data_IF_344299500056
#
_entry.id   IF_344299500056
#
_cell.length_a   1.000
_cell.length_b   1.000
_cell.length_c   1.000
_cell.angle_alpha   90.00
_cell.angle_beta   90.00
_cell.angle_gamma   90.00
#
_symmetry.space_group_name_H-M   'P 1'
#
loop_
_entity.id
_entity.type
_entity.pdbx_description
1 polymer ?
#
# COMPACT_ATOMS: atom_id res chain seq x y z
N UNK A 1 -84.53 58.55 50.80
CA UNK A 1 -85.37 56.77 51.60
C UNK A 1 -84.91 56.31 50.56
N UNK A 2 -83.88 54.91 51.06
CA UNK A 2 -83.64 53.75 50.18
C UNK A 2 -84.75 53.02 50.69
N UNK A 3 -85.25 52.60 49.47
CA UNK A 3 -86.36 51.05 49.69
C UNK A 3 -85.67 49.60 49.46
N UNK A 4 -86.07 48.64 50.19
CA UNK A 4 -85.30 47.46 50.29
C UNK A 4 -86.42 46.48 49.20
N UNK A 5 -85.95 45.87 47.82
CA UNK A 5 -86.90 45.65 47.33
C UNK A 5 -86.74 44.28 46.64
N UNK A 6 -85.67 43.04 47.87
CA UNK A 6 -85.11 41.90 47.26
C UNK A 6 -85.85 40.97 47.44
N UNK A 7 -87.57 41.18 48.51
CA UNK A 7 -88.25 40.08 48.89
C UNK A 7 -90.17 40.64 48.87
N UNK A 8 -91.19 39.81 48.91
CA UNK A 8 -92.16 40.13 49.01
C UNK A 8 -92.84 40.87 49.44
N UNK A 9 -92.42 41.82 50.35
CA UNK A 9 -92.97 42.95 50.89
C UNK A 9 -91.74 44.36 50.96
N UNK A 10 -91.97 45.50 50.70
CA UNK A 10 -90.87 46.90 50.23
C UNK A 10 -90.55 46.98 51.97
N UNK A 11 -89.12 46.89 52.23
CA UNK A 11 -89.40 47.91 53.24
C UNK A 11 -88.48 49.11 53.05
N UNK A 12 -88.88 50.00 54.61
CA UNK A 12 -88.15 51.07 54.15
C UNK A 12 -86.52 50.78 55.03
N UNK A 13 -85.63 51.22 54.50
CA UNK A 13 -84.08 51.66 54.89
C UNK A 13 -84.21 52.82 55.95
N UNK A 14 -83.93 53.53 56.73
CA UNK A 14 -83.84 54.82 57.85
C UNK A 14 -82.66 54.93 57.78
N UNK A 15 -81.44 53.88 58.19
CA UNK A 15 -80.13 53.80 58.17
C UNK A 15 -79.75 52.06 57.50
N UNK A 16 -78.93 53.04 56.91
CA UNK A 16 -77.64 52.16 55.74
C UNK A 16 -76.81 51.08 56.62
N UNK A 17 -76.93 50.86 57.75
CA UNK A 17 -76.50 49.78 58.72
C UNK A 17 -76.97 48.39 58.55
N UNK A 18 -78.26 48.68 58.23
CA UNK A 18 -78.89 47.12 58.51
C UNK A 18 -78.99 46.32 56.93
N UNK A 19 -78.25 46.93 55.94
CA UNK A 19 -77.62 46.69 54.91
C UNK A 19 -76.58 45.40 54.97
N UNK A 20 -75.79 45.36 55.85
CA UNK A 20 -74.21 44.95 56.60
C UNK A 20 -74.34 43.51 56.67
N UNK A 21 -75.73 43.09 57.04
CA UNK A 21 -75.87 41.80 57.95
C UNK A 21 -76.46 40.46 57.00
N UNK A 22 -76.56 40.57 55.80
CA UNK A 22 -76.81 39.31 55.20
C UNK A 22 -75.91 38.88 54.55
N UNK A 23 -75.44 38.02 54.80
CA UNK A 23 -74.36 37.50 53.52
C UNK A 23 -74.95 37.80 51.77
N UNK A 24 -74.54 38.50 50.81
CA UNK A 24 -75.30 38.86 50.01
C UNK A 24 -74.91 37.85 49.09
N UNK A 25 -75.69 36.84 48.23
CA UNK A 25 -75.74 35.56 47.43
C UNK A 25 -74.58 34.40 48.17
N UNK A 26 -74.93 33.76 49.02
CA UNK A 26 -73.91 32.58 49.16
C UNK A 26 -73.64 31.62 47.93
N UNK A 27 -74.50 31.53 47.09
CA UNK A 27 -74.62 30.61 45.88
C UNK A 27 -73.50 31.25 45.01
N UNK A 28 -73.77 32.56 44.62
CA UNK A 28 -72.17 33.15 43.87
C UNK A 28 -71.19 32.90 44.53
N UNK A 29 -70.75 33.29 45.66
CA UNK A 29 -69.61 32.84 46.31
C UNK A 29 -69.00 31.75 46.67
N UNK A 30 -70.10 30.76 46.20
CA UNK A 30 -69.62 29.30 46.07
C UNK A 30 -69.41 28.86 44.66
N UNK A 31 -69.99 29.54 43.56
CA UNK A 31 -69.76 29.42 42.07
C UNK A 31 -68.57 29.85 41.81
N UNK A 32 -68.27 31.07 42.27
CA UNK A 32 -67.00 32.41 42.43
C UNK A 32 -66.09 31.16 42.88
N UNK A 33 -66.13 30.77 44.00
CA UNK A 33 -64.78 29.87 44.44
C UNK A 33 -64.65 28.76 43.74
N UNK A 34 -65.77 27.84 43.10
CA UNK A 34 -65.73 26.82 42.36
C UNK A 34 -64.89 27.26 40.64
N UNK A 35 -64.98 28.65 40.43
CA UNK A 35 -64.11 28.86 39.05
C UNK A 35 -62.64 29.63 39.38
N UNK A 36 -62.39 29.79 40.26
CA UNK A 36 -61.27 30.48 40.97
C UNK A 36 -60.26 29.16 40.94
N UNK A 37 -61.03 27.85 41.93
CA UNK A 37 -60.01 26.84 42.03
C UNK A 37 -59.97 25.79 40.69
N UNK A 38 -60.57 26.09 39.48
CA UNK A 38 -60.82 25.44 38.38
C UNK A 38 -59.56 26.45 37.29
N UNK A 39 -59.75 27.81 37.89
CA UNK A 39 -58.64 28.54 37.05
C UNK A 39 -57.16 28.41 37.48
N UNK A 40 -56.67 28.29 38.95
CA UNK A 40 -56.19 27.96 39.41
C UNK A 40 -55.22 26.67 39.56
N UNK A 41 -56.10 26.00 39.21
CA UNK A 41 -55.57 24.16 38.87
C UNK A 41 -54.97 24.19 37.48
N UNK A 42 -55.77 25.10 36.55
CA UNK A 42 -55.24 25.10 35.15
C UNK A 42 -53.96 26.03 34.81
N UNK A 43 -54.02 26.76 35.84
CA UNK A 43 -52.64 27.59 35.69
C UNK A 43 -51.50 27.01 36.50
N UNK A 44 -51.57 26.22 37.53
CA UNK A 44 -50.76 25.61 37.74
C UNK A 44 -50.47 23.91 36.44
N UNK A 45 -51.44 23.87 35.96
CA UNK A 45 -50.68 22.74 34.80
C UNK A 45 -50.27 23.30 33.73
N UNK A 46 -50.72 24.25 33.26
CA UNK A 46 -50.14 25.07 32.11
C UNK A 46 -48.56 25.38 32.24
N UNK A 47 -48.20 26.18 33.82
CA UNK A 47 -46.90 26.54 34.19
C UNK A 47 -46.17 25.31 34.14
N UNK A 48 -46.57 23.91 34.72
CA UNK A 48 -45.89 22.76 34.93
C UNK A 48 -45.74 22.33 33.60
N UNK A 49 -46.31 22.40 32.17
CA UNK A 49 -46.63 21.55 31.48
C UNK A 49 -45.38 23.03 30.60
N UNK A 50 -45.13 23.96 30.41
CA UNK A 50 -44.26 25.12 30.37
C UNK A 50 -43.18 24.68 31.00
N UNK A 51 -42.91 24.68 31.97
CA UNK A 51 -41.48 24.06 32.01
C UNK A 51 -41.03 22.85 31.95
N UNK A 52 -41.84 21.83 32.11
CA UNK A 52 -41.19 20.70 30.78
C UNK A 52 -40.87 20.82 29.49
N UNK A 53 -42.21 21.24 28.73
CA UNK A 53 -41.48 22.05 27.14
C UNK A 53 -39.95 22.99 27.30
N UNK A 54 -40.01 24.20 27.98
CA UNK A 54 -38.69 24.75 28.43
C UNK A 54 -37.78 23.50 28.46
N UNK A 55 -37.67 22.55 29.34
CA UNK A 55 -36.37 21.39 29.96
C UNK A 55 -36.20 21.05 28.78
N UNK A 56 -37.32 20.46 28.02
CA UNK A 56 -37.17 19.54 26.20
C UNK A 56 -36.40 20.76 25.45
N UNK A 57 -36.92 22.16 25.25
CA UNK A 57 -36.16 22.77 24.30
C UNK A 57 -34.80 22.59 24.42
N UNK A 58 -34.31 22.87 26.02
CA UNK A 58 -32.60 23.52 26.23
C UNK A 58 -32.34 21.81 26.08
N UNK A 59 -32.61 20.76 26.21
CA UNK A 59 -32.10 19.36 25.97
C UNK A 59 -32.16 19.13 24.61
N UNK A 60 -33.37 19.27 23.37
CA UNK A 60 -32.69 19.69 22.05
C UNK A 60 -32.05 20.72 21.24
N UNK A 61 -31.94 21.24 22.68
CA UNK A 61 -30.86 22.43 21.64
C UNK A 61 -29.42 22.08 21.79
N UNK A 62 -28.75 21.54 23.05
CA UNK A 62 -28.28 21.02 23.35
C UNK A 62 -27.33 19.82 22.51
N UNK A 63 -28.90 18.78 22.06
CA UNK A 63 -28.66 17.78 20.87
C UNK A 63 -28.45 18.21 19.75
N UNK A 64 -28.82 19.50 19.46
CA UNK A 64 -28.20 19.86 18.05
C UNK A 64 -26.97 20.53 18.09
N UNK A 65 -27.20 21.01 19.11
CA UNK A 65 -25.65 21.77 19.10
C UNK A 65 -24.38 20.64 18.56
N UNK A 66 -24.73 19.82 19.20
CA UNK A 66 -23.34 18.27 19.56
C UNK A 66 -24.08 17.88 18.27
N UNK A 67 -24.83 17.76 17.14
CA UNK A 67 -24.77 17.38 16.11
C UNK A 67 -24.44 18.02 14.83
N UNK A 68 -24.83 19.21 14.98
CA UNK A 68 -23.97 20.47 14.02
C UNK A 68 -22.33 20.16 14.23
N UNK A 69 -21.67 19.81 15.44
CA UNK A 69 -20.42 19.66 15.20
C UNK A 69 -20.14 18.11 14.13
N UNK A 70 -20.46 17.34 15.09
CA UNK A 70 -20.40 15.78 14.62
C UNK A 70 -20.61 15.74 12.46
N UNK A 71 -21.37 16.70 12.56
CA UNK A 71 -22.06 16.56 10.48
C UNK A 71 -20.77 17.26 9.91
N UNK A 72 -20.05 18.59 10.68
CA UNK A 72 -19.48 19.32 10.34
C UNK A 72 -17.85 18.56 10.09
N UNK A 73 -17.11 17.75 11.22
CA UNK A 73 -16.29 16.87 11.48
C UNK A 73 -16.67 15.81 10.26
N UNK A 74 -17.74 15.04 9.76
CA UNK A 74 -18.01 14.20 8.77
C UNK A 74 -17.41 14.84 7.71
N UNK A 75 -18.29 15.88 7.46
CA UNK A 75 -18.20 16.92 6.13
C UNK A 75 -16.75 16.84 5.72
N UNK A 76 -15.67 17.07 6.40
CA UNK A 76 -14.32 17.27 6.55
C UNK A 76 -13.42 16.19 6.43
N UNK A 77 -13.82 15.04 6.79
CA UNK A 77 -13.57 13.67 6.42
C UNK A 77 -13.95 13.32 4.52
N UNK A 78 -15.54 13.44 4.69
CA UNK A 78 -15.71 13.35 3.18
C UNK A 78 -15.13 14.25 2.34
N UNK A 79 -14.64 15.36 2.43
CA UNK A 79 -13.96 16.66 1.63
C UNK A 79 -12.22 15.70 1.24
N UNK A 80 -12.02 15.23 2.56
CA UNK A 80 -10.37 15.23 2.56
C UNK A 80 -10.33 13.62 1.87
N UNK A 81 -11.40 12.55 1.75
CA UNK A 81 -11.49 11.00 1.38
C UNK A 81 -11.81 11.47 -0.45
N UNK A 82 -12.48 12.78 -0.75
CA UNK A 82 -12.68 12.65 -1.77
C UNK A 82 -11.23 13.42 -2.66
N UNK A 83 -10.80 14.31 -1.65
CA UNK A 83 -9.49 14.80 -2.34
C UNK A 83 -8.18 13.72 -2.61
N UNK A 84 -8.52 13.01 -1.77
CA UNK A 84 -7.31 11.40 -2.21
C UNK A 84 -7.82 10.59 -3.25
N UNK A 85 -9.14 10.23 -3.24
CA UNK A 85 -9.36 9.71 -4.64
C UNK A 85 -8.95 10.11 -5.58
N UNK A 86 -9.70 11.39 -5.76
CA UNK A 86 -9.35 12.09 -7.03
C UNK A 86 -7.47 12.12 -7.56
N UNK A 87 -6.66 12.12 -6.40
CA UNK A 87 -5.02 11.99 -6.55
C UNK A 87 -5.36 10.27 -7.38
N UNK A 88 -6.07 9.42 -6.61
CA UNK A 88 -5.77 8.28 -6.68
C UNK A 88 -6.32 7.52 -8.34
N UNK A 89 -7.62 8.28 -8.39
CA UNK A 89 -8.12 7.99 -9.71
C UNK A 89 -7.24 8.27 -11.08
N UNK A 90 -6.97 9.45 -10.95
CA UNK A 90 -5.69 10.41 -11.77
C UNK A 90 -4.50 9.14 -11.81
N UNK A 91 -3.95 8.83 -11.10
CA UNK A 91 -2.87 7.70 -11.02
C UNK A 91 -3.09 6.72 -11.75
N UNK A 92 -4.34 5.77 -11.73
CA UNK A 92 -5.28 5.00 -12.17
C UNK A 92 -5.25 5.11 -14.22
N UNK A 93 -5.27 6.08 -14.10
CA UNK A 93 -5.74 6.54 -15.63
C UNK A 93 -4.47 6.64 -16.39
N UNK A 94 -3.25 7.36 -15.38
CA UNK A 94 -2.44 7.54 -16.12
C UNK A 94 -1.11 6.22 -16.03
N UNK A 95 -1.66 5.16 -15.28
CA UNK A 95 -0.90 3.95 -15.41
C UNK A 95 -0.74 3.57 -17.35
N UNK A 96 -1.49 3.97 -18.23
CA UNK A 96 -1.39 3.12 -19.60
C UNK A 96 -1.08 4.06 -20.14
N UNK A 97 -0.47 5.39 -19.37
CA UNK A 97 0.77 6.22 -20.65
C UNK A 97 1.75 6.44 -19.50
N UNK A 98 3.11 5.21 -20.00
CA UNK A 98 4.60 5.45 -19.53
C UNK A 98 5.18 6.43 -18.61
N UNK A 99 4.36 6.65 -17.09
CA UNK A 99 4.66 7.40 -16.47
C UNK A 99 6.11 7.45 -15.81
N UNK A 100 6.36 8.54 -15.89
CA UNK A 100 8.02 8.79 -14.73
C UNK A 100 7.70 8.62 -13.55
N UNK A 101 8.14 7.27 -12.89
CA UNK A 101 8.39 6.58 -11.49
C UNK A 101 8.65 7.89 -11.06
N UNK A 102 9.69 9.17 -11.50
CA UNK A 102 9.74 10.46 -10.53
C UNK A 102 8.42 11.21 -10.19
N UNK A 103 7.34 11.13 -11.33
CA UNK A 103 5.79 12.33 -10.66
C UNK A 103 4.98 11.38 -9.79
N UNK A 104 4.91 9.94 -10.14
CA UNK A 104 4.65 9.18 -9.25
C UNK A 104 4.99 9.18 -7.51
N UNK A 105 6.38 9.68 -8.11
CA UNK A 105 6.57 9.60 -6.50
C UNK A 105 6.68 11.03 -5.84
N UNK A 106 6.50 12.49 -6.62
CA UNK A 106 6.00 13.43 -6.16
C UNK A 106 4.50 13.84 -6.00
N UNK A 107 3.57 12.86 -6.60
CA UNK A 107 2.33 13.15 -6.52
C UNK A 107 1.94 12.42 -4.80
N UNK A 108 2.45 11.49 -4.65
CA UNK A 108 2.84 10.84 -2.97
C UNK A 108 3.20 11.43 -2.14
N UNK A 109 4.16 12.12 -2.53
CA UNK A 109 4.82 13.22 -1.68
C UNK A 109 4.35 14.60 -1.77
N UNK A 110 3.47 14.85 -2.49
CA UNK A 110 2.50 15.87 -2.05
C UNK A 110 1.49 15.37 -1.48
N UNK A 111 0.59 14.31 -1.75
CA UNK A 111 -0.53 13.75 -0.52
C UNK A 111 -0.04 13.41 0.73
N UNK A 112 1.24 13.18 0.82
CA UNK A 112 1.22 13.45 2.70
C UNK A 112 1.88 14.44 2.75
N UNK A 113 2.42 15.70 2.04
CA UNK A 113 2.06 16.44 2.95
C UNK A 113 0.83 17.37 3.19
N UNK A 114 0.36 17.47 2.13
CA UNK A 114 -1.88 17.81 2.15
C UNK A 114 -2.08 17.05 3.42
N UNK A 115 -2.02 15.83 3.50
CA UNK A 115 -2.95 15.01 4.81
C UNK A 115 -2.14 13.87 5.13
N UNK A 116 -1.62 14.17 6.20
CA UNK A 116 -0.63 13.55 7.06
C UNK A 116 -1.05 12.45 7.46
N UNK A 117 -2.45 13.36 8.52
CA UNK A 117 -2.97 12.09 9.23
C UNK A 117 -3.66 10.91 8.62
N UNK A 118 -4.73 11.25 7.51
CA UNK A 118 -4.98 10.31 6.76
C UNK A 118 -4.01 9.60 5.90
N UNK A 119 -3.17 9.90 5.51
CA UNK A 119 -1.67 9.11 5.01
C UNK A 119 -1.54 7.77 5.40
N UNK A 120 -0.73 7.87 7.05
CA UNK A 120 -1.08 7.08 7.63
C UNK A 120 -2.35 6.30 8.15
N UNK A 121 -3.52 6.96 8.32
CA UNK A 121 -4.62 5.97 9.04
C UNK A 121 -5.36 5.24 7.43
N UNK A 122 -5.42 5.48 6.39
CA UNK A 122 -5.34 4.97 5.24
C UNK A 122 -4.41 4.17 4.17
N UNK A 123 -3.61 4.09 5.48
CA UNK A 123 -1.85 3.28 4.69
C UNK A 123 -1.96 3.48 3.13
N UNK A 124 -1.94 4.77 3.24
CA UNK A 124 -1.06 5.48 1.24
C UNK A 124 -0.08 4.70 1.01
N UNK A 125 0.99 4.71 2.23
CA UNK A 125 2.46 4.24 2.22
C UNK A 125 2.19 3.24 1.43
N UNK A 126 1.68 2.08 1.73
CA UNK A 126 1.36 0.86 1.37
C UNK A 126 0.83 0.72 -0.37
N UNK A 127 0.33 1.58 -0.15
CA UNK A 127 -0.19 1.92 -1.95
C UNK A 127 0.96 2.59 -2.71
N UNK A 128 1.12 3.88 -1.78
CA UNK A 128 3.25 4.63 -2.49
C UNK A 128 4.19 2.91 -2.79
N UNK A 129 4.11 2.44 -1.74
CA UNK A 129 5.37 0.84 -1.95
C UNK A 129 4.57 0.18 -2.96
N UNK A 130 3.50 -0.63 -2.99
CA UNK A 130 3.04 -0.91 -4.64
C UNK A 130 3.30 -0.34 -6.23
N UNK A 131 3.17 0.99 -5.62
CA UNK A 131 3.47 1.71 -7.09
C UNK A 131 5.18 1.55 -7.54
N UNK A 132 5.63 1.86 -6.22
CA UNK A 132 7.38 1.81 -6.49
C UNK A 132 7.27 0.57 -7.05
N UNK A 133 6.82 -0.31 -6.27
CA UNK A 133 7.44 -2.15 -6.95
C UNK A 133 6.81 -2.10 -8.33
N UNK A 134 5.96 -1.73 -8.77
CA UNK A 134 5.56 -1.85 -9.92
C UNK A 134 6.30 -0.99 -10.83
N UNK A 135 6.82 0.11 -10.52
CA UNK A 135 7.22 1.00 -11.16
C UNK A 135 8.90 0.17 -11.28
N UNK A 136 9.79 -0.52 -10.47
CA UNK A 136 10.79 -1.00 -10.09
C UNK A 136 11.14 -2.75 -11.38
N UNK A 137 9.85 -3.23 -11.18
CA UNK A 137 9.54 -4.61 -12.39
C UNK A 137 9.44 -3.81 -13.63
N UNK A 138 8.84 -2.59 -14.02
CA UNK A 138 8.97 -1.98 -15.49
C UNK A 138 10.27 -1.58 -15.68
N UNK A 139 10.77 -1.01 -14.54
CA UNK A 139 12.32 -0.41 -14.86
C UNK A 139 12.98 -1.70 -15.22
N UNK A 140 12.52 -3.17 -14.59
CA UNK A 140 13.44 -4.46 -15.10
C UNK A 140 13.29 -4.91 -16.10
N UNK A 141 11.72 -4.95 -16.35
CA UNK A 141 11.40 -5.04 -18.15
C UNK A 141 11.34 -4.16 -19.28
N UNK A 142 11.89 -2.73 -19.21
CA UNK A 142 12.05 -1.58 -20.23
C UNK A 142 13.42 -1.86 -20.40
N UNK A 143 14.55 -2.64 -20.00
CA UNK A 143 15.83 -3.39 -20.62
C UNK A 143 16.84 -1.98 -20.61
N UNK A 144 16.46 -1.19 -21.23
CA UNK A 144 17.57 0.01 -21.40
C UNK A 144 18.36 0.31 -19.92
N UNK A 145 17.85 1.02 -18.83
CA UNK A 145 18.53 1.23 -17.42
C UNK A 145 18.91 -0.11 -16.88
N UNK A 146 18.32 -1.38 -17.32
CA UNK A 146 19.11 -2.51 -16.78
C UNK A 146 20.23 -2.79 -17.75
N UNK A 147 20.20 -2.70 -18.84
CA UNK A 147 21.57 -2.78 -20.03
C UNK A 147 22.35 -1.67 -19.53
N UNK A 148 22.00 -0.48 -19.30
CA UNK A 148 23.54 0.34 -18.91
C UNK A 148 23.67 -0.10 -17.56
N UNK A 149 22.85 -0.04 -16.77
CA UNK A 149 24.03 -0.33 -15.56
C UNK A 149 24.39 -1.56 -15.48
N UNK A 150 24.12 -2.78 -16.12
CA UNK A 150 24.83 -4.32 -16.08
C UNK A 150 25.64 -4.52 -17.09
N UNK A 151 25.74 -2.95 -17.91
CA UNK A 151 26.58 -3.16 -18.96
C UNK A 151 27.92 -2.82 -17.87
N UNK A 152 27.96 -2.26 -16.78
CA UNK A 152 29.68 -2.58 -15.98
C UNK A 152 29.43 -3.44 -15.58
N UNK A 153 28.76 -4.36 -15.05
CA UNK A 153 28.66 -5.61 -14.64
C UNK A 153 29.17 -6.85 -15.23
N UNK A 154 28.56 -6.72 -16.13
CA UNK A 154 28.94 -7.45 -17.28
C UNK A 154 30.45 -7.32 -18.24
N UNK A 155 31.02 -5.77 -18.28
CA UNK A 155 31.97 -5.50 -18.36
C UNK A 155 33.32 -6.34 -17.77
N UNK A 156 32.89 -6.38 -16.07
CA UNK A 156 33.93 -6.42 -15.10
C UNK A 156 33.59 -8.02 -14.59
N UNK A 157 32.41 -8.25 -15.13
CA UNK A 157 32.34 -9.99 -15.29
C UNK A 157 32.98 -10.62 -16.14
N UNK A 158 32.76 -10.33 -17.23
CA UNK A 158 33.54 -10.66 -18.38
C UNK A 158 34.71 -10.55 -18.41
N UNK A 159 35.69 -9.04 -17.75
CA UNK A 159 37.12 -9.22 -17.89
C UNK A 159 37.97 -10.29 -16.81
N UNK A 160 36.95 -10.28 -15.56
CA UNK A 160 37.66 -10.83 -14.26
C UNK A 160 37.18 -13.06 -14.53
N UNK A 161 36.46 -12.97 -15.43
CA UNK A 161 36.83 -14.21 -14.91
C UNK A 161 38.02 -15.28 -16.22
N UNK A 162 38.19 -16.17 -16.32
CA UNK A 162 39.05 -17.00 -17.16
C UNK A 162 38.79 -18.72 -17.25
N UNK A 163 39.31 -18.92 -18.48
CA UNK A 163 38.31 -19.71 -19.24
C UNK A 163 39.14 -21.06 -18.21
N UNK A 164 40.55 -21.14 -17.54
CA UNK A 164 41.16 -22.27 -16.88
C UNK A 164 40.54 -22.12 -15.36
N UNK A 165 39.88 -20.95 -15.01
CA UNK A 165 39.41 -20.87 -13.46
C UNK A 165 37.96 -20.66 -13.87
N UNK A 166 36.92 -21.35 -13.98
CA UNK A 166 35.21 -20.80 -14.55
C UNK A 166 34.64 -20.58 -13.64
N UNK A 167 34.86 -20.81 -12.22
CA UNK A 167 34.20 -20.91 -10.84
C UNK A 167 33.63 -19.59 -10.85
N UNK A 168 34.56 -18.37 -11.21
CA UNK A 168 33.95 -16.81 -10.96
C UNK A 168 32.81 -16.67 -11.58
N UNK A 169 32.75 -16.93 -12.71
CA UNK A 169 31.74 -17.00 -13.98
C UNK A 169 30.31 -17.95 -13.59
N UNK A 170 30.44 -19.06 -12.95
CA UNK A 170 29.86 -19.70 -12.89
C UNK A 170 28.65 -19.52 -11.86
N UNK A 171 29.43 -19.15 -10.60
CA UNK A 171 28.88 -18.80 -9.14
C UNK A 171 28.25 -17.08 -9.80
N UNK A 172 28.29 -16.37 -10.74
CA UNK A 172 28.17 -14.93 -11.36
C UNK A 172 26.74 -15.70 -11.91
N UNK A 173 26.10 -16.67 -12.75
CA UNK A 173 25.37 -17.09 -13.81
C UNK A 173 24.31 -17.91 -12.73
N UNK A 174 24.54 -18.90 -11.68
CA UNK A 174 23.96 -19.15 -10.62
C UNK A 174 23.55 -18.03 -9.65
N UNK A 175 23.79 -17.04 -9.51
CA UNK A 175 23.46 -15.88 -8.57
C UNK A 175 22.08 -15.07 -9.65
N UNK A 176 22.12 -14.84 -11.05
CA UNK A 176 21.99 -13.90 -11.51
C UNK A 176 20.80 -14.49 -12.50
N UNK A 177 20.63 -16.18 -12.49
CA UNK A 177 20.04 -16.77 -13.46
C UNK A 177 18.35 -16.49 -13.13
N UNK A 178 17.77 -16.26 -11.42
CA UNK A 178 16.53 -15.57 -11.50
C UNK A 178 16.70 -13.99 -12.30
N UNK A 179 17.55 -13.27 -12.25
CA UNK A 179 17.08 -11.70 -12.51
C UNK A 179 17.71 -11.37 -13.67
N UNK A 180 18.05 -12.34 -14.77
CA UNK A 180 18.59 -11.74 -15.75
C UNK A 180 17.66 -12.46 -17.33
N UNK A 181 17.31 -11.91 -18.12
CA UNK A 181 16.63 -12.57 -19.21
C UNK A 181 17.19 -13.35 -20.10
N UNK A 182 16.78 -14.33 -20.11
CA UNK A 182 17.60 -15.71 -21.32
C UNK A 182 18.38 -15.10 -22.53
N UNK A 183 17.95 -13.59 -22.85
CA UNK A 183 18.63 -13.52 -24.16
C UNK A 183 19.53 -12.41 -23.41
N UNK A 184 19.69 -11.91 -21.97
CA UNK A 184 20.97 -10.84 -22.00
C UNK A 184 22.18 -11.57 -21.72
N UNK A 185 22.38 -13.12 -21.66
CA UNK A 185 23.82 -13.92 -21.63
C UNK A 185 23.59 -14.54 -23.29
N UNK A 186 24.29 -14.05 -23.99
CA UNK A 186 24.58 -14.60 -25.09
C UNK A 186 26.12 -15.55 -24.68
N UNK A 187 26.14 -16.35 -24.33
CA UNK A 187 27.05 -17.53 -23.44
C UNK A 187 27.87 -17.42 -24.74
N UNK A 188 27.66 -18.01 -25.92
CA UNK A 188 28.21 -18.19 -27.21
C UNK A 188 29.40 -17.27 -27.53
N UNK A 189 29.14 -15.37 -27.46
CA UNK A 189 29.95 -14.80 -27.54
C UNK A 189 30.68 -14.61 -26.64
N UNK A 190 30.72 -14.63 -25.43
CA UNK A 190 31.58 -14.38 -23.91
C UNK A 190 31.93 -15.83 -23.48
N UNK A 191 31.84 -16.67 -23.43
CA UNK A 191 32.42 -17.90 -22.93
C UNK A 191 33.25 -18.87 -24.37
N UNK A 192 32.82 -18.56 -25.94
CA UNK A 192 33.13 -19.67 -27.02
C UNK A 192 34.55 -18.92 -27.38
N UNK A 193 34.97 -18.06 -27.21
CA UNK A 193 35.97 -17.03 -27.74
C UNK A 193 37.35 -17.32 -26.59
N UNK A 194 37.13 -17.07 -25.21
CA UNK A 194 37.97 -17.53 -24.49
C UNK A 194 38.14 -19.00 -23.85
N UNK A 195 37.22 -19.64 -24.24
CA UNK A 195 37.06 -21.23 -24.12
C UNK A 195 37.95 -21.66 -25.11
N UNK A 196 38.13 -21.14 -26.51
CA UNK A 196 38.44 -22.04 -27.75
C UNK A 196 40.08 -21.53 -27.72
N UNK A 197 40.25 -19.95 -27.09
CA UNK A 197 41.65 -19.41 -26.86
C UNK A 197 42.39 -20.64 -26.12
N UNK A 198 41.49 -20.97 -24.85
CA UNK A 198 42.45 -21.62 -24.18
C UNK A 198 42.64 -22.92 -24.54
N UNK A 199 41.74 -23.82 -25.13
CA UNK A 199 41.99 -25.03 -25.45
C UNK A 199 42.92 -25.17 -26.66
N UNK A 200 42.52 -24.00 -27.36
CA UNK A 200 43.92 -23.46 -28.17
C UNK A 200 45.46 -23.49 -28.24
N UNK A 201 45.83 -22.91 -27.05
CA UNK A 201 46.79 -23.02 -26.15
C UNK A 201 46.97 -24.17 -25.00
N UNK A 202 46.17 -24.81 -25.08
CA UNK A 202 46.59 -26.23 -23.98
C UNK A 202 47.62 -27.36 -24.52
N UNK A 203 48.06 -27.77 -24.16
CA UNK A 203 49.02 -28.25 -24.09
C UNK A 203 49.31 -29.50 -23.03
N UNK A 204 49.07 -30.66 -23.39
CA UNK A 204 48.38 -31.86 -22.70
C UNK A 204 49.35 -32.73 -21.59
N UNK A 205 50.74 -32.75 -22.18
CA UNK A 205 51.96 -32.71 -21.36
C UNK A 205 52.67 -31.43 -20.24
N UNK A 206 52.35 -30.50 -20.36
CA UNK A 206 52.82 -29.41 -19.42
C UNK A 206 52.02 -29.05 -18.57
N UNK A 207 51.01 -29.35 -18.78
CA UNK A 207 49.91 -28.33 -17.73
C UNK A 207 49.26 -29.12 -16.75
N UNK A 208 49.49 -29.15 -15.34
CA UNK A 208 49.17 -29.26 -13.92
C UNK A 208 47.92 -29.29 -14.06
N UNK A 209 46.56 -29.10 -14.27
CA UNK A 209 45.56 -28.85 -14.32
C UNK A 209 44.59 -29.84 -15.13
N UNK A 210 43.96 -30.77 -15.10
CA UNK A 210 42.71 -31.67 -16.70
C UNK A 210 42.41 -30.60 -16.59
N UNK A 211 42.49 -30.95 -18.13
CA UNK A 211 41.37 -29.91 -19.18
C UNK A 211 39.94 -29.93 -19.04
N UNK A 212 39.31 -31.64 -18.37
CA UNK A 212 38.27 -31.66 -18.74
C UNK A 212 37.46 -30.85 -17.09
N UNK A 213 38.31 -30.57 -15.95
CA UNK A 213 37.79 -29.90 -15.17
C UNK A 213 36.77 -28.32 -15.08
N UNK A 214 37.75 -27.46 -16.44
CA UNK A 214 37.29 -26.25 -16.99
C UNK A 214 36.42 -26.23 -17.81
N UNK A 215 36.63 -27.19 -18.83
CA UNK A 215 35.71 -27.63 -19.86
C UNK A 215 34.02 -28.05 -19.82
N UNK A 216 34.28 -28.93 -18.94
CA UNK A 216 33.21 -29.71 -18.49
C UNK A 216 32.05 -29.22 -17.56
N UNK A 217 32.23 -27.95 -17.38
CA UNK A 217 31.08 -26.78 -16.08
C UNK A 217 30.20 -26.18 -17.68
N UNK A 218 30.66 -26.59 -18.51
CA UNK A 218 30.30 -25.15 -19.99
C UNK A 218 29.09 -26.26 -20.50
N UNK A 219 29.55 -27.59 -20.27
CA UNK A 219 28.47 -28.63 -21.53
C UNK A 219 27.17 -28.24 -21.07
N UNK A 220 26.39 -27.56 -19.90
CA UNK A 220 25.00 -27.54 -19.45
C UNK A 220 24.50 -25.87 -20.21
N UNK A 221 25.93 -25.23 -20.54
CA UNK A 221 25.04 -23.68 -21.39
C UNK A 221 25.14 -24.18 -22.44
N UNK A 222 26.38 -24.62 -23.45
CA UNK A 222 27.17 -24.50 -24.24
C UNK A 222 26.53 -25.97 -25.04
N UNK A 223 26.43 -27.14 -24.38
CA UNK A 223 26.20 -28.22 -25.31
C UNK A 223 26.73 -28.69 -26.67
N UNK A 224 25.96 -28.90 -27.76
CA UNK A 224 26.44 -29.43 -28.93
C UNK A 224 27.64 -28.12 -29.63
N UNK A 225 27.21 -26.74 -29.23
CA UNK A 225 28.44 -26.07 -29.54
C UNK A 225 30.18 -26.04 -29.09
N UNK A 226 30.27 -26.93 -28.14
CA UNK A 226 31.52 -27.50 -27.52
C UNK A 226 31.72 -28.52 -28.73
N UNK A 227 30.86 -29.34 -29.78
CA UNK A 227 31.98 -29.99 -30.65
C UNK A 227 33.40 -29.68 -30.93
N UNK A 228 33.47 -29.11 -31.64
CA UNK A 228 34.45 -28.54 -32.48
C UNK A 228 35.55 -27.95 -31.08
N UNK A 229 35.27 -27.62 -30.31
CA UNK A 229 36.34 -27.61 -29.08
C UNK A 229 37.25 -29.28 -28.45
N UNK A 230 36.14 -30.26 -28.02
CA UNK A 230 36.16 -31.39 -27.88
C UNK A 230 37.06 -31.88 -29.47
N UNK A 231 37.18 -31.97 -30.62
CA UNK A 231 37.79 -32.12 -31.35
C UNK A 231 39.05 -31.52 -31.35
N UNK A 232 39.42 -29.97 -30.95
CA UNK A 232 40.68 -29.90 -31.11
C UNK A 232 41.79 -30.67 -29.61
N UNK A 233 40.63 -30.92 -28.81
CA UNK A 233 41.21 -31.82 -27.76
C UNK A 233 41.78 -32.91 -28.38
N UNK A 234 41.09 -33.89 -29.07
CA UNK A 234 40.77 -35.05 -29.53
C UNK A 234 42.00 -35.35 -30.31
N UNK A 235 42.42 -34.57 -31.13
CA UNK A 235 43.60 -33.89 -32.22
C UNK A 235 44.85 -33.96 -31.27
N UNK A 236 45.15 -32.96 -30.46
CA UNK A 236 46.17 -32.72 -29.28
C UNK A 236 46.63 -34.17 -28.64
N UNK A 237 45.26 -34.95 -27.95
CA UNK A 237 45.90 -35.87 -27.49
C UNK A 237 45.89 -36.86 -28.33
N UNK A 238 45.81 -37.19 -29.73
CA UNK A 238 46.15 -37.92 -30.59
C UNK A 238 47.17 -37.96 -30.67
N UNK A 239 47.85 -36.70 -31.19
CA UNK A 239 49.47 -36.06 -31.55
C UNK A 239 50.32 -36.52 -30.11
N UNK A 240 50.17 -36.14 -28.74
CA UNK A 240 50.46 -37.04 -27.82
C UNK A 240 50.84 -38.08 -27.76
N UNK A 241 49.70 -39.03 -28.08
CA UNK A 241 49.61 -40.87 -27.86
C UNK A 241 51.09 -41.39 -29.13
N UNK A 242 50.62 -40.73 -30.31
CA UNK A 242 51.23 -41.33 -31.10
C UNK A 242 52.76 -41.13 -31.09
N UNK A 243 53.52 -40.08 -30.65
CA UNK A 243 54.95 -39.45 -29.87
C UNK A 243 55.33 -40.45 -28.63
N UNK A 244 54.46 -41.13 -27.56
CA UNK A 244 53.96 -41.24 -26.84
C UNK A 244 55.46 -42.77 -26.80
N UNK A 245 56.10 -42.83 -25.85
CA UNK A 245 56.75 -44.09 -25.95
C UNK A 245 56.52 -44.48 -24.36
N UNK A 246 56.09 -46.03 -24.57
CA UNK A 246 56.02 -46.74 -23.44
C UNK A 246 56.66 -47.10 -21.88
N UNK A 247 57.64 -46.26 -21.70
CA UNK A 247 58.66 -46.28 -20.72
C UNK A 247 57.96 -44.80 -20.10
N UNK A 248 57.33 -44.57 -20.80
CA UNK A 248 56.73 -42.68 -19.89
C UNK A 248 55.43 -42.42 -19.25
N UNK A 249 55.46 -42.81 -17.93
CA UNK A 249 54.72 -42.50 -16.62
C UNK A 249 53.60 -41.56 -17.22
N UNK A 250 54.09 -40.38 -17.80
CA UNK A 250 53.18 -39.43 -17.92
C UNK A 250 51.71 -39.60 -18.82
N UNK A 251 52.16 -40.14 -19.69
CA UNK A 251 50.69 -40.76 -20.29
C UNK A 251 49.80 -41.55 -19.73
N UNK A 252 49.94 -42.23 -18.54
CA UNK A 252 48.96 -42.33 -17.79
C UNK A 252 48.28 -41.89 -16.67
N UNK A 253 48.93 -41.01 -16.32
CA UNK A 253 48.34 -40.06 -15.10
C UNK A 253 47.59 -38.74 -16.46
N UNK A 254 48.14 -38.73 -17.26
CA UNK A 254 46.79 -37.78 -18.43
C UNK A 254 45.66 -38.63 -19.02
N UNK A 255 45.57 -39.66 -18.96
CA UNK A 255 44.52 -40.54 -19.34
C UNK A 255 43.94 -41.22 -18.28
N UNK A 256 44.23 -41.41 -17.35
CA UNK A 256 43.57 -41.60 -16.05
C UNK A 256 42.31 -41.08 -15.53
N UNK A 257 42.21 -39.78 -15.75
CA UNK A 257 40.82 -38.98 -15.41
C UNK A 257 40.11 -39.45 -16.22
N UNK A 258 40.60 -39.64 -17.68
CA UNK A 258 39.59 -39.54 -18.65
C UNK A 258 38.93 -41.21 -18.90
N UNK A 259 39.03 -42.27 -17.81
CA UNK A 259 38.61 -43.49 -17.66
C UNK A 259 37.49 -43.68 -17.27
N UNK A 260 37.04 -42.66 -16.44
CA UNK A 260 35.80 -42.78 -15.64
C UNK A 260 34.59 -41.61 -15.93
N UNK A 261 35.35 -40.57 -17.07
CA UNK A 261 33.93 -39.63 -17.64
C UNK A 261 33.60 -40.35 -19.07
#
# INVERSE_FOLDING_TARGET
MVYDMRGPQVRLLTNLENLKNEVPMAELQYNVRLVVDSVEFEMERTDRDLRSEEATLERLKEEKERLVVVTERQRKQLYSMGEILSVLDQLEEEEDSTLDSLAIAEQFIELRSRFPENFKLYNLSCIACSYALLCLLESFRDGILFRIRFTAVRVSVINTWQARDPEPMLRFLDFWENLLPPSFLNYDNIVMPKLSSAVGCWEPLCETVPIHIWVHPWLQYLGHKLEGIFETIRVKLSQVLVAWHPSDESAYTLLAPWKTV
#
